data_IF_099214754498
#
_entry.id   IF_099214754498
#
_cell.length_a   1.000
_cell.length_b   1.000
_cell.length_c   1.000
_cell.angle_alpha   90.00
_cell.angle_beta   90.00
_cell.angle_gamma   90.00
#
_symmetry.space_group_name_H-M   'P 1'
#
loop_
_entity.id
_entity.type
_entity.pdbx_description
1 polymer ?
#
# COMPACT_ATOMS: atom_id res chain seq x y z
N UNK A 1 -12.97 -15.42 9.18
CA UNK A 1 -12.98 -14.07 7.72
C UNK A 1 -11.55 -13.91 7.64
N UNK A 2 -10.62 -14.10 6.80
CA UNK A 2 -9.64 -13.45 6.50
C UNK A 2 -9.57 -12.07 6.32
N UNK A 3 -8.91 -11.67 7.38
CA UNK A 3 -9.20 -9.58 7.60
C UNK A 3 -8.66 -9.06 6.05
N UNK A 4 -9.68 -8.82 5.61
CA UNK A 4 -9.60 -7.90 4.05
C UNK A 4 -9.46 -6.49 4.86
N UNK A 5 -8.69 -6.56 5.56
CA UNK A 5 -8.00 -4.98 6.13
C UNK A 5 -6.43 -4.53 5.07
N UNK A 6 -6.51 -4.13 4.16
CA UNK A 6 -5.99 -3.43 3.57
C UNK A 6 -4.55 -2.47 4.50
N UNK A 7 -3.38 -2.26 3.92
CA UNK A 7 -2.31 -2.16 4.68
C UNK A 7 -1.51 -0.38 3.49
N UNK A 8 -1.43 0.25 4.40
CA UNK A 8 -0.55 1.52 3.19
C UNK A 8 0.90 1.49 2.97
N UNK A 9 1.72 1.08 2.50
CA UNK A 9 3.36 1.27 2.67
C UNK A 9 4.09 2.57 2.39
N UNK A 10 4.66 2.78 3.54
CA UNK A 10 4.76 4.45 3.38
C UNK A 10 6.20 4.46 3.71
N UNK A 11 7.27 5.38 3.13
CA UNK A 11 8.54 5.89 3.55
C UNK A 11 8.18 7.32 3.95
N UNK A 12 9.39 7.40 5.51
CA UNK A 12 8.90 8.83 6.34
C UNK A 12 9.77 9.46 5.06
N UNK A 13 10.51 9.12 4.41
CA UNK A 13 11.56 10.24 3.00
C UNK A 13 10.79 10.09 1.79
N UNK A 14 10.38 8.85 0.89
CA UNK A 14 9.93 9.15 -0.08
C UNK A 14 8.41 9.73 -0.63
N UNK A 15 7.79 9.34 1.00
CA UNK A 15 6.33 9.31 1.14
C UNK A 15 5.29 7.48 0.57
N UNK A 16 4.43 7.78 0.50
CA UNK A 16 3.55 6.25 -0.32
C UNK A 16 4.58 5.50 -0.77
N UNK A 17 4.78 4.58 -1.10
CA UNK A 17 5.44 3.14 -1.53
C UNK A 17 4.62 2.77 -2.50
N UNK A 18 3.42 2.68 -2.79
CA UNK A 18 2.49 1.78 -3.85
C UNK A 18 0.84 2.32 -3.01
N UNK A 19 0.07 1.40 -3.78
CA UNK A 19 -1.81 1.13 -3.24
C UNK A 19 -1.57 0.57 -2.49
N UNK A 20 -2.62 0.62 -1.45
CA UNK A 20 -3.38 0.07 -0.27
C UNK A 20 -3.34 -1.76 -0.76
N UNK A 21 -2.49 -2.58 -0.44
CA UNK A 21 -2.57 -3.68 -0.22
C UNK A 21 -2.53 -4.78 0.89
N UNK A 22 -2.33 -5.91 0.77
CA UNK A 22 -2.44 -6.96 2.03
C UNK A 22 -1.07 -6.62 2.71
N UNK A 23 -0.86 -7.64 4.07
CA UNK A 23 -0.06 -7.30 4.77
C UNK A 23 1.31 -7.33 4.14
N UNK A 24 1.09 -8.90 4.03
CA UNK A 24 2.38 -10.01 3.53
C UNK A 24 3.32 -9.00 2.31
N UNK A 25 2.53 -7.91 1.67
CA UNK A 25 2.64 -7.34 0.39
C UNK A 25 3.38 -5.79 0.37
N UNK A 26 2.58 -5.23 1.81
CA UNK A 26 3.21 -3.88 2.47
C UNK A 26 4.40 -4.44 3.20
N UNK A 27 4.81 -5.54 3.51
CA UNK A 27 5.71 -5.68 4.61
C UNK A 27 6.80 -5.80 3.15
N UNK A 28 7.01 -6.78 2.43
CA UNK A 28 7.67 -7.26 1.02
C UNK A 28 8.25 -5.56 0.55
N UNK A 29 7.01 -4.73 0.49
CA UNK A 29 7.42 -3.77 -0.61
C UNK A 29 8.22 -2.76 0.29
N UNK A 30 8.19 -2.49 2.09
CA UNK A 30 8.96 -1.95 2.77
C UNK A 30 10.15 -2.16 2.96
N UNK A 31 10.14 -3.38 3.09
CA UNK A 31 11.85 -4.45 3.18
C UNK A 31 12.33 -4.29 2.17
N UNK A 32 12.32 -4.48 0.65
CA UNK A 32 12.77 -4.06 -0.42
C UNK A 32 13.42 -2.68 -0.86
N UNK A 33 12.24 -1.43 0.12
CA UNK A 33 12.62 -0.25 -0.36
C UNK A 33 13.69 0.15 0.85
N UNK A 34 13.73 -0.25 2.26
CA UNK A 34 14.51 -0.12 2.91
C UNK A 34 15.74 -0.95 3.09
N UNK A 35 16.09 -2.31 1.99
CA UNK A 35 17.32 -2.77 1.65
C UNK A 35 17.81 -1.76 0.79
N UNK A 36 17.37 -1.47 -0.26
CA UNK A 36 17.82 -0.44 -1.58
C UNK A 36 18.20 1.13 -0.83
N UNK A 37 17.44 1.86 0.11
CA UNK A 37 17.46 3.26 0.04
C UNK A 37 18.12 3.63 2.21
N UNK A 38 17.99 2.34 2.54
CA UNK A 38 17.85 2.31 4.39
C UNK A 38 17.04 3.52 4.55
N UNK A 39 16.71 4.32 4.08
CA UNK A 39 15.66 4.95 4.85
C UNK A 39 14.07 4.12 5.94
N UNK A 40 13.70 4.74 6.87
CA UNK A 40 12.97 4.16 7.59
C UNK A 40 11.39 3.71 6.60
N UNK A 41 10.86 2.82 6.64
CA UNK A 41 9.25 2.56 6.11
C UNK A 41 8.48 2.27 7.51
N UNK A 42 7.33 2.34 7.00
CA UNK A 42 5.91 1.83 8.14
C UNK A 42 5.12 1.27 6.77
N UNK A 43 4.23 0.47 7.60
CA UNK A 43 2.78 0.68 6.97
C UNK A 43 1.72 0.22 8.22
N UNK A 44 0.82 1.22 7.53
CA UNK A 44 -0.50 1.43 8.00
C UNK A 44 -1.52 0.74 7.97
N UNK A 45 -2.73 0.45 8.52
CA UNK A 45 -3.67 -0.33 8.13
C UNK A 45 -4.44 0.87 7.48
N UNK A 46 -5.11 0.22 6.37
CA UNK A 46 -6.16 1.22 5.89
C UNK A 46 -7.55 0.73 6.65
N UNK A 47 -8.39 2.00 6.86
CA UNK A 47 -9.85 1.96 7.13
C UNK A 47 -10.71 2.18 6.62
N UNK A 48 -10.18 1.85 4.91
CA UNK A 48 -11.00 2.50 4.23
C UNK A 48 -11.04 1.18 2.96
N UNK A 49 -12.29 0.37 3.23
CA UNK A 49 -12.43 -0.45 1.64
C UNK A 49 -12.52 0.23 0.59
N UNK A 50 -11.37 1.36 0.02
CA UNK A 50 -11.62 1.42 -1.29
C UNK A 50 -12.09 0.64 -2.11
N UNK A 51 -13.06 0.32 -2.28
CA UNK A 51 -13.67 -0.31 -3.43
C UNK A 51 -14.23 0.81 -4.76
N UNK A 52 -12.41 0.61 -5.49
CA UNK A 52 -12.48 1.34 -6.56
C UNK A 52 -13.37 0.66 -7.97
N UNK A 53 -15.12 1.02 -7.15
CA UNK A 53 -16.04 0.58 -8.47
C UNK A 53 -15.42 1.23 -9.75
N UNK A 54 -14.76 0.69 -10.59
CA UNK A 54 -13.83 1.26 -12.12
C UNK A 54 -15.51 1.79 -12.87
N UNK A 55 -15.57 2.82 -12.93
CA UNK A 55 -15.96 3.24 -14.05
C UNK A 55 -15.54 3.21 -15.15
N UNK A 56 -15.43 1.70 -16.21
CA UNK A 56 -14.99 1.29 -16.93
C UNK A 56 -16.58 2.81 -17.80
N UNK A 57 -15.38 2.95 -18.84
CA UNK A 57 -15.92 4.03 -20.34
C UNK A 57 -16.78 5.35 -20.14
N UNK A 58 -15.42 6.47 -20.19
CA UNK A 58 -16.20 7.40 -20.78
C UNK A 58 -15.17 7.98 -21.49
N UNK A 59 -14.73 7.36 -22.51
CA UNK A 59 -14.36 8.20 -24.23
C UNK A 59 -15.01 7.94 -25.70
N UNK A 60 -16.06 8.81 -25.48
CA UNK A 60 -16.74 9.00 -26.35
C UNK A 60 -16.21 10.28 -27.07
#
# INVERSE_FOLDING_TARGET
MPDRRLWMPRCRTCGPLGKPTGLDEAVTCCNRHTNQTKHQTAWYPTYAQIIVKGTSNDCE
#
